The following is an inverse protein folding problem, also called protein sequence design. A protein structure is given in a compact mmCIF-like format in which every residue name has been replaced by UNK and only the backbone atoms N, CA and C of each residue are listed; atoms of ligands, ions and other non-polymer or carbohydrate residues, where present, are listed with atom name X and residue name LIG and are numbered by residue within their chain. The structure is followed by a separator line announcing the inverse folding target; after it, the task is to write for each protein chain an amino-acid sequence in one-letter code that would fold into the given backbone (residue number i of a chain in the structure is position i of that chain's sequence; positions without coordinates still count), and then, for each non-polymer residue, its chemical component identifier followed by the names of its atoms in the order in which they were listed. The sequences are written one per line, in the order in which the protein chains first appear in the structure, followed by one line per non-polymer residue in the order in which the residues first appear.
data_IF_961293516446
#
_entry.id   IF_961293516446
#
_cell.length_a   1.000
_cell.length_b   1.000
_cell.length_c   1.000
_cell.angle_alpha   90.00
_cell.angle_beta   90.00
_cell.angle_gamma   90.00
#
_symmetry.space_group_name_H-M   'P 1'
#
loop_
_entity.id
_entity.type
_entity.pdbx_description
1 polymer ?
#
# COMPACT_ATOMS: atom_id res chain seq x y z
N UNK A 1 -0.52 -8.44 -12.18
CA UNK A 1 0.75 -8.79 -11.67
C UNK A 1 1.94 -8.88 -13.30
N UNK A 2 1.71 -8.00 -14.43
CA UNK A 2 2.30 -8.35 -15.49
C UNK A 2 3.00 -7.36 -15.81
N UNK A 3 3.45 -6.42 -15.22
CA UNK A 3 4.37 -5.47 -14.94
C UNK A 3 6.05 -5.46 -14.07
N UNK A 4 6.42 -6.57 -14.10
CA UNK A 4 7.65 -6.74 -13.93
C UNK A 4 9.29 -6.75 -15.23
N UNK A 5 9.85 -5.54 -14.71
CA UNK A 5 11.09 -4.90 -16.01
C UNK A 5 12.13 -5.96 -15.44
N UNK A 6 12.26 -6.95 -14.73
CA UNK A 6 12.92 -8.24 -14.48
C UNK A 6 12.36 -9.31 -14.69
N UNK A 7 12.99 -10.66 -14.55
CA UNK A 7 12.92 -11.60 -14.75
C UNK A 7 12.29 -12.46 -13.34
N UNK A 8 12.38 -11.19 -12.13
CA UNK A 8 12.10 -11.49 -10.80
C UNK A 8 10.25 -11.34 -10.68
N UNK A 9 10.00 -12.42 -10.33
CA UNK A 9 8.38 -12.30 -9.93
C UNK A 9 8.54 -12.02 -8.41
N UNK A 10 7.72 -10.76 -8.14
CA UNK A 10 7.62 -10.53 -6.71
C UNK A 10 6.48 -11.46 -6.26
N UNK A 11 6.87 -11.82 -4.71
CA UNK A 11 5.78 -13.05 -3.89
C UNK A 11 5.02 -12.47 -3.16
N UNK A 12 3.23 -12.68 -3.01
CA UNK A 12 2.44 -11.92 -3.06
C UNK A 12 2.76 -12.06 -1.24
N UNK A 13 2.60 -10.20 -0.60
CA UNK A 13 2.59 -10.37 0.91
C UNK A 13 0.71 -10.72 1.04
N UNK A 14 -0.19 -10.62 0.13
CA UNK A 14 -1.28 -10.63 -0.03
C UNK A 14 -1.71 -11.68 -0.57
N UNK A 15 -1.84 -13.21 -0.30
CA UNK A 15 -1.87 -13.94 -0.99
C UNK A 15 -3.61 -14.61 -0.54
N UNK A 16 -4.62 -14.20 -1.76
CA UNK A 16 -5.66 -15.33 -1.76
C UNK A 16 -5.58 -16.99 -1.77
N UNK A 17 -4.74 -17.60 -1.43
CA UNK A 17 -4.87 -19.06 -1.60
C UNK A 17 -3.67 -19.01 0.18
N UNK A 18 -4.34 -19.70 0.89
CA UNK A 18 -3.92 -19.99 1.97
C UNK A 18 -2.63 -20.58 2.32
N UNK A 19 -1.40 -20.75 1.68
CA UNK A 19 -0.34 -21.82 1.57
C UNK A 19 0.96 -20.71 1.25
N UNK A 20 1.00 -19.27 0.77
CA UNK A 20 2.10 -18.84 1.37
C UNK A 20 2.53 -18.09 1.92
N UNK A 21 1.69 -16.91 2.26
CA UNK A 21 1.96 -15.82 3.01
C UNK A 21 2.34 -16.04 4.68
N UNK A 22 1.51 -17.34 5.18
CA UNK A 22 2.22 -18.45 6.64
C UNK A 22 3.96 -18.36 6.10
N UNK A 23 4.25 -19.16 4.92
CA UNK A 23 5.57 -19.28 4.90
C UNK A 23 6.47 -18.17 5.18
N UNK A 24 6.02 -16.82 4.96
CA UNK A 24 6.88 -15.69 4.93
C UNK A 24 6.78 -14.97 6.38
N UNK A 25 5.60 -15.82 6.97
CA UNK A 25 5.37 -15.32 8.26
C UNK A 25 4.53 -13.72 8.45
N UNK A 26 3.99 -13.40 7.83
CA UNK A 26 3.24 -12.03 7.53
C UNK A 26 1.93 -12.12 7.77
N UNK A 27 1.25 -12.70 9.10
CA UNK A 27 -0.12 -13.04 9.19
C UNK A 27 -1.32 -11.64 9.84
N UNK A 28 -0.20 -10.56 9.51
CA UNK A 28 -1.21 -9.17 10.12
C UNK A 28 -1.23 -9.02 9.67
N UNK A 29 -1.77 -8.89 8.23
CA UNK A 29 -2.58 -8.41 7.36
C UNK A 29 -4.45 -9.04 7.12
N UNK A 30 -4.14 -10.41 7.73
CA UNK A 30 -5.25 -11.19 8.33
C UNK A 30 -5.97 -10.37 9.26
N UNK A 31 -5.16 -10.46 10.02
CA UNK A 31 -6.01 -10.10 11.16
C UNK A 31 -6.45 -8.34 11.26
N UNK A 32 -5.69 -7.67 10.58
CA UNK A 32 -6.59 -6.35 10.48
C UNK A 32 -7.95 -6.94 9.49
N UNK A 33 -8.12 -7.37 8.40
CA UNK A 33 -9.25 -7.61 7.26
C UNK A 33 -9.97 -8.68 7.93
N UNK A 34 -9.95 -9.11 9.06
CA UNK A 34 -11.01 -10.24 10.45
C UNK A 34 -11.45 -8.87 11.05
N UNK A 35 -10.57 -8.14 12.06
CA UNK A 35 -11.67 -6.80 12.54
C UNK A 35 -12.37 -6.20 11.59
N UNK A 36 -12.26 -5.48 10.70
CA UNK A 36 -12.74 -5.03 9.46
C UNK A 36 -14.01 -5.74 9.13
N UNK A 37 -13.93 -6.71 9.12
CA UNK A 37 -14.74 -7.98 8.59
C UNK A 37 -16.09 -7.71 10.13
N UNK A 38 -15.51 -8.14 10.86
CA UNK A 38 -16.48 -7.97 12.15
C UNK A 38 -16.80 -6.44 12.45
N UNK A 39 -16.40 -5.49 11.79
CA UNK A 39 -16.87 -4.40 11.97
C UNK A 39 -17.87 -4.01 10.43
N UNK A 40 -18.57 -4.84 10.41
CA UNK A 40 -19.03 -5.13 9.36
C UNK A 40 -18.44 -4.45 7.55
N UNK A 41 -17.11 -4.43 7.57
CA UNK A 41 -16.61 -3.70 6.19
C UNK A 41 -16.82 -5.18 5.12
N UNK A 42 -17.15 -5.01 3.86
CA UNK A 42 -17.16 -6.63 2.94
C UNK A 42 -15.58 -6.09 2.21
N UNK A 43 -15.42 -6.89 1.38
CA UNK A 43 -14.47 -7.03 0.20
C UNK A 43 -15.13 -6.33 -0.90
N UNK A 44 -14.76 -5.17 -1.34
CA UNK A 44 -15.42 -4.40 -2.58
C UNK A 44 -16.19 -5.73 -3.86
N UNK A 45 -17.67 -5.79 -4.40
CA UNK A 45 -17.86 -6.37 -4.80
C UNK A 45 -18.03 -5.94 -6.16
N UNK A 46 -17.74 -6.46 -7.39
CA UNK A 46 -17.96 -5.51 -8.70
C UNK A 46 -19.03 -5.19 -9.03
N UNK A 47 -20.11 -5.02 -8.19
CA UNK A 47 -21.41 -4.72 -8.43
C UNK A 47 -22.32 -4.74 -7.29
N UNK A 48 -22.74 -3.48 -6.30
CA UNK A 48 -24.12 -3.53 -5.85
C UNK A 48 -24.12 -4.08 -4.42
N UNK A 49 -23.14 -4.02 -3.97
CA UNK A 49 -23.22 -4.50 -2.14
C UNK A 49 -23.64 -3.15 -1.61
N UNK A 50 -25.07 -2.51 -0.99
CA UNK A 50 -24.77 -1.26 0.05
C UNK A 50 -24.32 -1.83 0.96
N UNK A 51 -23.11 -0.90 1.44
CA UNK A 51 -22.64 -1.32 2.46
C UNK A 51 -21.31 -0.76 3.22
N UNK A 52 -20.69 -0.68 4.11
CA UNK A 52 -19.04 -0.19 4.00
C UNK A 52 -18.38 -1.08 3.65
N UNK A 53 -17.30 -1.04 2.77
CA UNK A 53 -16.46 -1.96 1.81
C UNK A 53 -15.07 -1.07 1.79
N UNK A 54 -13.95 -2.43 1.81
CA UNK A 54 -12.46 -2.08 1.72
C UNK A 54 -12.37 -2.52 0.62
N UNK A 55 -10.76 -1.70 0.34
CA UNK A 55 -10.04 -2.19 -0.66
C UNK A 55 -8.30 -2.52 -0.30
N UNK A 56 -7.77 -3.61 -1.16
CA UNK A 56 -7.00 -3.97 -0.84
C UNK A 56 -5.70 -3.51 -2.06
N UNK A 57 -5.08 -2.68 -1.78
CA UNK A 57 -4.16 -1.68 -2.93
C UNK A 57 -2.41 -2.55 -2.42
N UNK A 58 -2.48 -3.21 -3.60
CA UNK A 58 -1.09 -3.88 -3.71
C UNK A 58 -0.37 -3.45 -4.74
N UNK A 59 1.06 -3.54 -4.30
CA UNK A 59 2.10 -3.03 -5.46
C UNK A 59 3.65 -3.57 -5.57
N UNK A 60 4.05 -3.67 -6.11
CA UNK A 60 5.05 -4.15 -5.99
C UNK A 60 6.35 -2.97 -5.63
N UNK A 61 6.43 -3.56 -4.38
CA UNK A 61 7.35 -3.15 -3.07
C UNK A 61 8.89 -2.55 -3.32
N UNK A 62 9.45 -3.60 -4.80
CA UNK A 62 10.89 -3.22 -4.79
C UNK A 62 11.29 -1.63 -6.11
N UNK A 63 9.88 -1.16 -6.19
CA UNK A 63 9.84 0.15 -7.27
C UNK A 63 9.48 1.10 -6.40
N UNK A 64 10.18 1.66 -7.22
CA UNK A 64 9.74 3.74 -7.12
C UNK A 64 8.91 3.73 -6.03
N UNK A 65 8.75 4.54 -5.40
CA UNK A 65 7.37 4.80 -4.25
C UNK A 65 6.61 6.20 -5.00
N UNK A 66 7.31 7.15 -5.93
CA UNK A 66 6.78 7.96 -6.17
C UNK A 66 5.50 7.02 -7.55
N UNK A 67 5.92 6.10 -8.77
CA UNK A 67 5.00 5.53 -9.22
C UNK A 67 4.25 4.89 -8.70
N UNK A 68 4.75 4.22 -7.61
CA UNK A 68 3.75 3.77 -6.26
C UNK A 68 2.65 4.61 -6.17
N UNK A 69 3.19 6.35 -5.63
CA UNK A 69 1.71 6.75 -5.66
C UNK A 69 1.16 7.28 -6.35
N UNK A 70 1.28 7.42 -8.05
CA UNK A 70 1.08 7.31 -9.04
C UNK A 70 0.11 6.31 -9.19
N UNK A 71 0.27 5.09 -9.41
CA UNK A 71 -0.62 3.95 -8.97
C UNK A 71 -1.71 4.16 -7.95
N UNK A 72 -1.51 4.67 -6.84
CA UNK A 72 -2.21 5.07 -5.95
C UNK A 72 -3.61 6.06 -6.38
N UNK A 73 -2.78 7.12 -7.06
CA UNK A 73 -3.64 7.82 -7.86
C UNK A 73 -4.92 7.44 -8.50
N UNK A 74 -4.58 6.51 -9.36
CA UNK A 74 -5.56 5.98 -10.75
C UNK A 74 -6.45 5.50 -10.21
N UNK A 75 -5.81 4.26 -8.68
CA UNK A 75 -7.14 3.75 -8.18
C UNK A 75 -7.84 4.46 -7.16
N UNK A 76 -7.80 5.47 -7.06
CA UNK A 76 -8.32 6.27 -5.69
C UNK A 76 -9.51 7.01 -6.89
N UNK A 77 -9.04 7.45 -8.32
CA UNK A 77 -9.70 7.76 -9.32
C UNK A 77 -11.21 6.81 -9.83
N UNK A 78 -10.33 5.22 -9.91
CA UNK A 78 -10.87 4.74 -10.42
C UNK A 78 -12.12 4.21 -9.34
N UNK A 79 -11.54 4.37 -8.33
CA UNK A 79 -12.75 3.59 -6.93
C UNK A 79 -13.87 4.82 -7.00
N UNK A 80 -13.60 6.27 -7.53
CA UNK A 80 -14.56 7.27 -6.96
C UNK A 80 -15.41 7.26 -8.32
N UNK A 81 -14.66 6.98 -9.11
CA UNK A 81 -15.78 6.55 -11.39
C UNK A 81 -16.70 5.41 -10.44
N UNK A 82 -16.19 4.54 -9.88
CA UNK A 82 -17.28 3.25 -9.35
C UNK A 82 -17.66 3.48 -8.70
N UNK A 83 -17.98 3.93 -7.75
CA UNK A 83 -18.95 4.95 -6.47
C UNK A 83 -20.10 5.88 -7.09
N UNK A 84 -19.71 6.41 -8.36
CA UNK A 84 -20.21 7.25 -9.16
C UNK A 84 -20.19 9.00 -8.43
N UNK A 85 -19.03 9.21 -7.57
CA UNK A 85 -19.04 10.21 -6.90
C UNK A 85 -17.87 10.68 -7.36
N UNK A 86 -17.77 11.87 -8.13
CA UNK A 86 -16.18 12.65 -8.31
C UNK A 86 -15.69 13.15 -7.17
N UNK A 87 -16.47 13.53 -6.13
CA UNK A 87 -15.94 14.27 -5.39
C UNK A 87 -15.38 13.01 -3.61
N UNK A 88 -15.90 11.83 -4.17
CA UNK A 88 -14.96 10.99 -3.26
C UNK A 88 -13.65 10.98 -2.87
N UNK A 89 -13.83 10.68 -1.42
CA UNK A 89 -12.30 10.37 -0.57
C UNK A 89 -12.94 9.78 0.49
N UNK A 90 -11.78 8.89 0.31
CA UNK A 90 -11.63 7.77 1.18
C UNK A 90 -10.85 7.43 2.17
N UNK A 91 -10.83 6.99 3.65
CA UNK A 91 -10.63 6.79 4.33
C UNK A 91 -9.09 5.55 4.11
N UNK A 92 -7.68 6.17 4.00
CA UNK A 92 -6.50 5.05 3.79
C UNK A 92 -5.83 4.61 5.10
N UNK A 93 -5.73 3.28 5.36
CA UNK A 93 -4.81 3.12 5.79
C UNK A 93 -3.26 2.81 5.26
N UNK A 94 -2.32 3.38 5.66
CA UNK A 94 -0.90 2.85 5.62
C UNK A 94 -0.12 2.22 6.68
N UNK A 95 0.40 0.56 6.40
CA UNK A 95 1.06 0.12 7.04
C UNK A 95 3.05 0.14 6.24
N UNK A 96 3.33 0.55 7.30
CA UNK A 96 5.13 0.27 7.09
C UNK A 96 5.45 1.14 6.02
N UNK A 97 6.01 0.53 4.74
CA UNK A 97 6.14 1.63 3.39
C UNK A 97 5.40 2.23 2.73
N UNK A 98 4.20 1.50 2.79
CA UNK A 98 2.60 1.73 2.63
C UNK A 98 2.47 3.16 2.92
N UNK A 99 2.33 3.74 4.04
CA UNK A 99 2.38 4.69 4.85
C UNK A 99 3.52 5.51 4.61
N UNK A 100 4.56 5.53 3.80
CA UNK A 100 5.39 6.52 3.21
C UNK A 100 4.48 7.27 1.85
N UNK A 101 3.81 5.97 1.01
CA UNK A 101 3.51 6.02 -0.01
C UNK A 101 2.21 7.04 0.04
N UNK A 102 0.86 6.52 0.95
CA UNK A 102 -0.20 7.86 1.01
C UNK A 102 0.16 8.69 1.73
N UNK A 103 1.28 8.77 2.60
CA UNK A 103 1.49 10.33 3.32
C UNK A 103 2.16 11.09 1.72
N UNK A 104 2.90 10.53 1.19
CA UNK A 104 3.65 11.79 -0.13
C UNK A 104 2.90 11.91 -0.66
N UNK A 105 2.04 10.94 -1.46
CA UNK A 105 0.39 11.38 -2.49
C UNK A 105 -0.34 12.37 -1.19
N UNK A 106 -1.01 12.03 -0.52
CA UNK A 106 -1.45 13.22 -0.02
C UNK A 106 -1.36 14.49 0.09
N UNK A 107 0.30 14.87 0.44
CA UNK A 107 1.33 16.29 0.30
C UNK A 107 1.41 16.36 -0.80
N UNK A 108 1.61 16.04 -2.14
CA UNK A 108 2.07 16.11 -3.10
C UNK A 108 1.45 15.16 -4.59
N UNK A 109 -0.22 14.59 -4.36
CA UNK A 109 -0.46 13.94 -5.09
C UNK A 109 0.47 13.12 -5.91
N UNK A 110 0.34 13.40 -7.31
CA UNK A 110 1.17 12.74 -8.34
C UNK A 110 2.36 13.70 -8.97
N UNK A 111 2.93 14.83 -8.09
CA UNK A 111 3.98 15.29 -8.39
C UNK A 111 5.09 14.81 -8.39
N UNK A 112 6.73 15.16 -8.88
CA UNK A 112 7.72 14.65 -8.69
C UNK A 112 8.18 15.55 -7.04
N UNK A 113 9.59 14.99 -6.44
CA UNK A 113 10.03 15.54 -5.88
C UNK A 113 10.36 16.80 -5.30
N UNK A 114 11.04 17.20 -6.38
CA UNK A 114 11.67 18.69 -6.66
C UNK A 114 9.91 20.10 -7.16
N UNK A 115 8.82 19.45 -6.55
CA UNK A 115 7.41 20.17 -7.06
C UNK A 115 6.97 21.34 -6.02
N UNK A 116 8.67 21.72 -5.29
CA UNK A 116 8.62 22.59 -3.81
C UNK A 116 7.14 22.35 -2.73
N UNK A 117 7.01 23.62 -2.03
CA UNK A 117 6.24 23.53 -1.05
C UNK A 117 5.50 22.13 -0.52
N UNK A 118 4.64 21.42 0.21
CA UNK A 118 3.44 20.78 0.61
C UNK A 118 2.27 21.72 0.17
N UNK A 119 1.95 20.60 -1.10
CA UNK A 119 0.24 21.19 -1.94
C UNK A 119 -1.42 20.49 -1.30
N UNK A 120 -1.25 19.69 -0.60
CA UNK A 120 -1.91 18.86 -0.02
C UNK A 120 -2.67 18.27 -1.01
N UNK A 121 -2.10 17.90 -2.26
CA UNK A 121 -2.84 17.86 -3.44
C UNK A 121 -3.79 16.51 -3.27
N UNK A 122 -3.34 15.45 -2.43
CA UNK A 122 -4.14 14.02 -2.26
C UNK A 122 -4.91 14.50 -1.42
N UNK A 123 -5.05 15.06 -0.80
CA UNK A 123 -6.21 15.39 -0.35
C UNK A 123 -7.44 15.49 -0.56
N UNK A 124 -7.75 16.02 -2.23
CA UNK A 124 -8.97 15.57 -2.83
C UNK A 124 -9.01 14.82 -2.99
N UNK A 125 -8.40 13.44 -2.52
CA UNK A 125 -9.10 11.80 -2.63
C UNK A 125 -9.29 11.19 -1.27
N UNK A 126 -8.25 11.92 -0.25
CA UNK A 126 -7.98 11.35 1.04
C UNK A 126 -8.94 11.59 2.06
N UNK A 127 -9.92 11.04 2.75
CA UNK A 127 -10.62 12.23 3.97
C UNK A 127 -9.72 11.71 5.26
N UNK A 128 -9.16 10.87 5.86
CA UNK A 128 -8.43 10.36 6.95
C UNK A 128 -7.07 9.38 6.25
N UNK A 129 -6.10 9.55 6.93
CA UNK A 129 -5.00 9.01 6.22
C UNK A 129 -4.82 8.34 8.22
N UNK A 130 -4.83 6.76 8.49
CA UNK A 130 -4.32 6.11 9.42
C UNK A 130 -2.86 5.70 8.76
N UNK A 131 -1.71 5.92 9.66
CA UNK A 131 -0.19 5.85 9.71
C UNK A 131 -0.06 4.87 10.66
N UNK A 132 0.61 3.26 10.47
CA UNK A 132 0.72 1.88 11.45
C UNK A 132 2.28 1.73 10.75
N UNK A 133 2.50 1.76 12.05
CA UNK A 133 3.88 1.57 12.00
C UNK A 133 4.93 2.05 10.60
N UNK A 134 4.76 3.65 10.29
CA UNK A 134 5.41 3.55 9.26
C UNK A 134 6.96 4.33 9.45
N UNK A 135 7.97 4.48 8.80
CA UNK A 135 9.44 4.50 8.91
C UNK A 135 9.35 5.73 8.54
N UNK A 136 9.35 6.87 9.03
CA UNK A 136 8.89 8.23 8.76
C UNK A 136 10.18 9.36 8.53
N UNK A 137 11.40 8.40 8.81
CA UNK A 137 12.69 9.04 9.08
C UNK A 137 13.58 8.07 8.66
N UNK A 138 13.04 6.99 8.04
CA UNK A 138 13.87 5.74 7.40
C UNK A 138 13.46 5.15 8.48
N UNK A 139 14.06 3.57 8.61
CA UNK A 139 14.56 2.56 9.90
C UNK A 139 15.98 2.38 10.04
N UNK A 140 16.71 2.17 11.00
CA UNK A 140 17.95 1.52 11.53
C UNK A 140 18.63 -0.13 11.10
N UNK A 141 17.21 -0.71 10.83
CA UNK A 141 16.75 -1.86 10.44
C UNK A 141 17.43 -1.58 8.63
N UNK A 142 16.80 -1.39 8.02
CA UNK A 142 17.12 -0.94 6.65
C UNK A 142 19.02 -0.08 6.30
N UNK A 143 19.29 0.47 7.41
CA UNK A 143 20.89 0.81 7.49
C UNK A 143 21.71 -0.84 7.63
N UNK A 144 21.64 -1.58 8.56
CA UNK A 144 21.39 -2.46 8.91
C UNK A 144 22.17 -3.57 7.91
N UNK A 145 20.94 -3.70 7.45
CA UNK A 145 20.58 -4.52 6.37
C UNK A 145 21.71 -4.14 4.98
N UNK A 146 21.56 -3.17 4.51
CA UNK A 146 22.60 -2.64 3.87
C UNK A 146 24.03 -2.95 4.49
N UNK A 147 24.42 -3.12 5.45
CA UNK A 147 25.78 -2.72 6.03
C UNK A 147 26.30 -4.42 6.31
N UNK A 148 25.05 -5.26 6.66
CA UNK A 148 25.47 -6.79 6.97
C UNK A 148 24.58 -7.65 6.01
N UNK A 149 23.84 -7.45 5.23
CA UNK A 149 22.36 -8.37 4.83
C UNK A 149 21.51 -8.29 6.02
N UNK A 150 20.35 -8.96 5.78
CA UNK A 150 19.56 -9.42 6.49
C UNK A 150 18.58 -10.61 6.22
N UNK A 151 18.57 -11.40 6.94
CA UNK A 151 18.05 -12.93 6.86
C UNK A 151 16.28 -12.78 6.76
N UNK A 152 16.12 -12.66 5.76
CA UNK A 152 14.71 -13.17 5.34
C UNK A 152 14.10 -14.65 4.94
N UNK A 153 13.47 -15.14 6.01
CA UNK A 153 13.29 -16.57 6.01
C UNK A 153 14.62 -17.45 6.28
N UNK A 154 14.80 -18.45 4.82
CA UNK A 154 15.71 -19.55 4.83
C UNK A 154 16.23 -18.77 4.02
N UNK A 155 16.22 -17.58 3.07
CA UNK A 155 17.38 -17.14 2.21
C UNK A 155 18.43 -16.14 2.85
N UNK A 156 20.04 -16.27 2.81
CA UNK A 156 21.15 -15.55 2.40
C UNK A 156 20.83 -14.44 1.42
N UNK A 157 19.56 -13.25 1.29
CA UNK A 157 19.65 -12.79 0.09
C UNK A 157 19.96 -11.19 0.67
N UNK A 158 21.14 -10.86 0.67
CA UNK A 158 21.20 -9.08 0.67
C UNK A 158 20.66 -8.67 -0.39
N UNK A 159 19.99 -7.48 -0.06
CA UNK A 159 19.23 -6.88 -0.88
C UNK A 159 20.77 -5.41 -0.65
N UNK A 160 21.29 -6.05 -1.76
CA UNK A 160 22.53 -4.73 -1.99
C UNK A 160 22.48 -4.99 -3.31
#
# INVERSE_FOLDING_TARGET
LPESRDDLLPGPLLGTTAVMPRLFGFTEYYDLLDILAAAGFHPSAPAGGRGPCHHVFSYDWRRDLIETARRLHDTLETLAEACGDPAARFNVIGHSMGGLVARYYLRYGTAEPDAGPVTWAGARRIANLVLVAVPNAGGIHALEAMLYGNRVGLSHTTLA
#
